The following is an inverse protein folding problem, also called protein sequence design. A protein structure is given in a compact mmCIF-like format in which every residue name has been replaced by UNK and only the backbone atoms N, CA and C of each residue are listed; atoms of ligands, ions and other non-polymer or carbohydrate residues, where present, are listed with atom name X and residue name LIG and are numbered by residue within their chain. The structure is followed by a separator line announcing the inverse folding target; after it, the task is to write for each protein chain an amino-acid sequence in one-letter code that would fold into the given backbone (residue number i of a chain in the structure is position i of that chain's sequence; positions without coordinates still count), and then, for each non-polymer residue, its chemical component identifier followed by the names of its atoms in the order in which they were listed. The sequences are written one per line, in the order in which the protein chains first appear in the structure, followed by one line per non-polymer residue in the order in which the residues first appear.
data_IF_766586644937
#
_entry.id   IF_766586644937
#
_cell.length_a   1.000
_cell.length_b   1.000
_cell.length_c   1.000
_cell.angle_alpha   90.00
_cell.angle_beta   90.00
_cell.angle_gamma   90.00
#
_symmetry.space_group_name_H-M   'P 1'
#
loop_
_entity.id
_entity.type
_entity.pdbx_description
1 polymer ?
#
# COMPACT_ATOMS: atom_id res chain seq x y z
N UNK A 1 -11.21 -1.90 16.03
CA UNK A 1 -9.63 -2.27 15.92
C UNK A 1 -9.44 -1.62 14.24
N UNK A 2 -8.21 -0.53 14.23
CA UNK A 2 -8.15 0.21 13.22
C UNK A 2 -6.96 -0.33 12.66
N UNK A 3 -6.87 -1.21 11.36
CA UNK A 3 -6.02 -1.75 10.83
C UNK A 3 -5.27 -1.61 9.27
N UNK A 4 -4.53 -0.64 9.13
CA UNK A 4 -4.39 -0.18 7.67
C UNK A 4 -3.64 -1.16 6.92
N UNK A 5 -3.72 -1.71 5.89
CA UNK A 5 -3.20 -2.35 4.57
C UNK A 5 -2.38 -1.56 3.66
N UNK A 6 -1.47 -1.56 3.46
CA UNK A 6 -0.61 -0.55 2.29
C UNK A 6 -0.35 -1.77 0.72
N UNK A 7 -0.43 -1.22 0.13
CA UNK A 7 -0.73 -1.91 -1.34
C UNK A 7 0.41 -1.00 -2.43
N UNK A 8 1.10 -2.32 -3.48
CA UNK A 8 1.41 -1.58 -4.43
C UNK A 8 0.87 -2.64 -5.63
N UNK A 9 -0.03 -3.36 -5.42
CA UNK A 9 -0.99 -4.46 -6.62
C UNK A 9 0.52 -5.55 -6.61
N UNK A 10 1.72 -5.58 -5.99
CA UNK A 10 2.20 -6.64 -5.51
C UNK A 10 1.66 -8.23 -5.11
N UNK A 11 2.93 -9.29 -5.43
CA UNK A 11 2.20 -10.38 -4.50
C UNK A 11 2.35 -10.65 -2.91
N UNK A 12 3.42 -9.67 -2.70
CA UNK A 12 3.55 -9.58 -1.24
C UNK A 12 2.91 -8.49 -0.52
N UNK A 13 2.00 -7.56 -1.29
CA UNK A 13 0.90 -6.81 -0.76
C UNK A 13 -0.38 -7.83 -0.59
N UNK A 14 -0.62 -8.40 -1.55
CA UNK A 14 -1.50 -9.30 -1.60
C UNK A 14 -1.98 -10.26 -0.52
N UNK A 15 -0.28 -10.91 -0.36
CA UNK A 15 -0.22 -11.80 0.84
C UNK A 15 0.09 -10.74 2.22
N UNK A 16 0.05 -9.74 2.16
CA UNK A 16 0.06 -9.15 3.17
C UNK A 16 -1.83 -8.78 3.62
N UNK A 17 -2.60 -8.58 2.92
CA UNK A 17 -3.79 -8.59 2.88
C UNK A 17 -4.53 -9.95 3.44
N UNK A 18 -4.03 -10.75 2.77
CA UNK A 18 -4.64 -11.85 3.37
C UNK A 18 -4.15 -12.53 4.86
N UNK A 19 -3.08 -12.07 5.16
CA UNK A 19 -2.42 -12.22 6.42
C UNK A 19 -3.06 -11.08 7.21
N UNK A 20 -3.40 -10.13 7.58
CA UNK A 20 -4.49 -9.23 7.97
C UNK A 20 -5.28 -9.62 8.09
N UNK A 21 -6.23 -9.99 6.79
CA UNK A 21 -7.49 -10.84 7.30
C UNK A 21 -7.35 -12.27 8.33
N UNK A 22 -6.23 -12.88 8.26
CA UNK A 22 -6.56 -14.42 9.07
C UNK A 22 -6.19 -13.87 10.12
N UNK A 23 -5.41 -12.81 10.82
CA UNK A 23 -5.23 -12.14 12.11
C UNK A 23 -6.11 -11.72 12.64
N UNK A 24 -6.56 -10.64 12.15
CA UNK A 24 -7.47 -9.48 12.68
C UNK A 24 -9.09 -9.98 11.62
N UNK A 25 -9.44 -10.53 11.03
CA UNK A 25 -10.83 -10.15 10.84
C UNK A 25 -11.73 -11.05 11.70
N UNK A 26 -11.57 -11.57 12.38
CA UNK A 26 -12.18 -12.19 13.79
C UNK A 26 -12.20 -11.64 14.73
N UNK A 27 -11.79 -10.39 14.70
CA UNK A 27 -11.57 -9.50 15.67
C UNK A 27 -13.14 -8.91 15.53
N UNK A 28 -13.91 -8.53 16.58
CA UNK A 28 -14.95 -7.98 16.61
C UNK A 28 -14.60 -6.21 16.32
N UNK A 29 -15.57 -5.81 15.60
CA UNK A 29 -15.23 -4.31 15.32
C UNK A 29 -13.68 -3.61 14.52
N UNK A 30 -13.07 -4.65 13.77
CA UNK A 30 -11.73 -4.48 12.85
C UNK A 30 -12.53 -3.65 11.96
N UNK A 31 -11.95 -2.64 11.64
CA UNK A 31 -11.84 -1.61 10.52
C UNK A 31 -10.33 -1.92 9.70
N UNK A 32 -10.43 -2.54 8.55
CA UNK A 32 -9.50 -1.96 7.77
C UNK A 32 -9.61 -1.07 6.56
N UNK A 33 -8.29 -0.16 6.82
CA UNK A 33 -7.90 0.55 5.61
C UNK A 33 -6.70 0.53 4.62
N UNK A 34 -7.70 0.18 3.33
CA UNK A 34 -6.08 -0.19 2.27
C UNK A 34 -5.82 0.74 1.31
N UNK A 35 -4.54 0.84 2.08
CA UNK A 35 -3.73 2.63 1.27
C UNK A 35 -3.19 2.31 -0.04
N UNK A 36 -2.97 2.52 -0.84
CA UNK A 36 -2.00 2.67 -2.42
C UNK A 36 -1.75 4.33 -2.63
N UNK A 37 -0.84 4.39 -2.70
CA UNK A 37 0.44 5.80 -2.87
C UNK A 37 0.86 5.64 -4.56
N UNK A 38 0.61 6.82 -5.09
CA UNK A 38 1.10 7.34 -6.04
C UNK A 38 1.86 8.34 -6.22
N UNK A 39 3.54 8.69 -6.49
CA UNK A 39 3.77 9.78 -6.70
C UNK A 39 3.62 10.44 -7.51
N UNK A 40 3.22 12.23 -7.56
CA UNK A 40 3.21 12.75 -8.59
C UNK A 40 4.26 13.07 -9.61
N UNK A 41 4.13 12.92 -11.17
CA UNK A 41 5.50 13.44 -11.80
C UNK A 41 5.12 14.43 -11.37
N UNK A 42 6.75 15.21 -11.39
CA UNK A 42 7.11 16.83 -11.03
C UNK A 42 7.52 17.12 -12.91
N UNK A 43 6.58 18.35 -12.68
CA UNK A 43 6.68 19.00 -13.66
C UNK A 43 8.11 19.94 -14.19
N UNK A 44 9.47 18.97 -15.13
CA UNK A 44 10.59 19.48 -15.16
C UNK A 44 10.53 21.32 -16.29
N UNK A 45 9.75 22.30 -15.79
CA UNK A 45 9.49 23.45 -16.69
C UNK A 45 10.83 24.05 -17.15
N UNK A 46 12.25 23.25 -16.30
CA UNK A 46 13.16 24.35 -16.56
C UNK A 46 14.51 23.68 -17.58
N UNK A 47 13.72 22.62 -18.29
CA UNK A 47 14.48 21.81 -19.23
C UNK A 47 14.06 22.03 -20.67
N UNK A 48 14.96 22.52 -21.39
CA UNK A 48 14.99 22.71 -23.05
C UNK A 48 14.03 21.52 -23.90
N UNK A 49 13.81 20.61 -23.17
CA UNK A 49 12.96 19.27 -23.84
C UNK A 49 11.61 19.12 -23.18
N UNK A 50 11.07 19.87 -22.08
CA UNK A 50 9.61 19.66 -21.12
C UNK A 50 8.78 19.52 -22.07
N UNK A 51 8.05 18.05 -21.69
CA UNK A 51 7.26 17.93 -22.24
C UNK A 51 5.66 18.77 -21.74
N UNK A 52 4.98 19.35 -23.10
CA UNK A 52 3.79 19.75 -22.71
C UNK A 52 3.11 19.46 -20.96
N UNK A 53 2.53 20.54 -20.61
CA UNK A 53 1.71 20.02 -19.17
C UNK A 53 0.85 18.91 -19.66
N UNK A 54 0.16 18.80 -20.27
CA UNK A 54 -1.01 17.81 -20.52
C UNK A 54 -0.37 16.47 -20.72
N UNK A 55 0.62 16.14 -21.32
CA UNK A 55 1.32 14.35 -20.45
C UNK A 55 1.79 14.49 -19.43
N UNK A 56 1.98 15.50 -18.12
CA UNK A 56 2.59 15.39 -17.11
C UNK A 56 1.08 15.10 -16.18
N UNK A 57 -0.13 15.41 -16.78
CA UNK A 57 -1.64 15.31 -16.49
C UNK A 57 -1.35 14.09 -16.83
N UNK A 58 -1.96 13.56 -17.70
CA UNK A 58 -1.75 12.24 -18.24
C UNK A 58 -1.04 10.99 -17.47
N UNK A 59 0.16 11.11 -17.40
CA UNK A 59 0.94 10.33 -16.45
C UNK A 59 0.89 10.40 -15.13
N UNK A 60 0.09 11.61 -14.59
CA UNK A 60 -0.13 11.45 -12.99
C UNK A 60 -1.56 10.93 -13.17
N UNK A 61 -2.54 11.17 -13.86
CA UNK A 61 -4.20 10.27 -13.91
C UNK A 61 -3.55 8.16 -14.24
N UNK A 62 -3.03 8.20 -14.95
CA UNK A 62 -2.69 6.78 -14.94
C UNK A 62 -2.00 5.90 -13.78
N UNK A 63 -0.99 7.08 -13.10
CA UNK A 63 -0.36 6.57 -12.17
C UNK A 63 -1.51 6.34 -10.73
N UNK A 64 -2.46 7.39 -10.21
CA UNK A 64 -3.61 7.23 -9.87
C UNK A 64 -4.50 5.79 -9.76
N UNK A 65 -5.05 5.96 -11.33
CA UNK A 65 -5.74 4.75 -11.58
C UNK A 65 -5.24 3.48 -11.93
N UNK A 66 -3.67 3.53 -11.43
CA UNK A 66 -3.25 1.76 -10.99
C UNK A 66 -3.33 1.61 -9.57
N UNK A 67 -3.24 2.77 -9.02
CA UNK A 67 -3.08 2.60 -7.32
C UNK A 67 -4.43 2.28 -7.12
N UNK A 68 -5.33 2.78 -7.82
CA UNK A 68 -6.55 2.76 -7.52
C UNK A 68 -6.96 0.98 -7.76
N UNK A 69 -6.81 0.61 -8.90
CA UNK A 69 -7.00 -0.81 -9.36
C UNK A 69 -6.25 -1.58 -8.20
N UNK A 70 -4.72 -1.44 -7.98
CA UNK A 70 -3.94 -2.00 -7.26
C UNK A 70 -4.76 -1.85 -5.78
N UNK A 71 -5.77 -0.97 -5.26
CA UNK A 71 -5.81 -1.20 -4.33
C UNK A 71 -7.60 -1.75 -3.83
N UNK A 72 -7.87 -1.93 -5.21
CA UNK A 72 -9.38 -2.64 -5.22
C UNK A 72 -9.06 -4.13 -5.04
N UNK A 73 -7.82 -4.13 -6.42
CA UNK A 73 -7.76 -5.84 -6.02
C UNK A 73 -6.92 -6.71 -4.66
N UNK A 74 -6.56 -5.65 -3.92
CA UNK A 74 -6.03 -6.04 -2.37
C UNK A 74 -7.61 -5.65 -1.87
N UNK A 75 -8.89 -5.34 -2.12
CA UNK A 75 -9.84 -4.94 -1.61
C UNK A 75 -10.37 -6.60 -1.78
N UNK A 76 -10.58 -6.90 -3.17
CA UNK A 76 -11.20 -8.28 -3.37
C UNK A 76 -10.09 -9.42 -2.63
N UNK A 77 -8.99 -9.58 -2.35
CA UNK A 77 -7.98 -10.20 -1.79
C UNK A 77 -8.81 -10.77 -0.57
N UNK A 78 -8.70 -9.11 0.23
CA UNK A 78 -9.18 -9.50 1.92
C UNK A 78 -10.54 -9.95 2.03
N UNK A 79 -11.25 -9.10 1.12
CA UNK A 79 -12.99 -9.92 0.58
C UNK A 79 -13.02 -11.04 0.44
N UNK A 80 -12.57 -12.21 0.25
CA UNK A 80 -12.54 -13.56 -0.14
C UNK A 80 -11.99 -14.20 1.09
N UNK A 81 -11.25 -13.70 1.85
CA UNK A 81 -11.10 -14.72 2.87
C UNK A 81 -12.32 -13.41 4.47
N UNK A 82 -12.49 -12.66 4.00
CA UNK A 82 -13.35 -11.71 5.26
C UNK A 82 -14.52 -10.86 4.51
N UNK A 83 -15.51 -11.62 3.61
CA UNK A 83 -16.48 -11.13 3.55
C UNK A 83 -17.34 -10.28 4.24
N UNK A 84 -17.00 -10.32 5.87
CA UNK A 84 -18.44 -9.51 6.55
C UNK A 84 -17.23 -8.34 7.26
N UNK A 85 -16.12 -8.31 6.27
CA UNK A 85 -15.17 -7.34 6.62
C UNK A 85 -15.37 -5.81 6.14
N UNK A 86 -15.29 -4.61 7.80
CA UNK A 86 -15.51 -3.06 7.33
C UNK A 86 -14.17 -2.71 6.00
N UNK A 87 -14.28 -2.50 4.97
CA UNK A 87 -13.51 -2.09 4.59
C UNK A 87 -13.33 -0.84 3.66
N UNK A 88 -12.24 0.26 3.81
CA UNK A 88 -12.62 1.51 3.58
C UNK A 88 -10.78 1.04 2.45
N UNK A 89 -10.59 2.19 1.38
CA UNK A 89 -9.96 2.43 0.33
C UNK A 89 -9.35 4.06 0.28
N UNK A 90 -8.33 4.17 0.96
CA UNK A 90 -7.73 5.50 0.59
C UNK A 90 -6.67 5.51 -0.50
N UNK A 91 -6.82 6.30 -1.81
CA UNK A 91 -5.85 6.70 -2.65
C UNK A 91 -5.29 7.44 -2.28
N UNK A 92 -3.86 7.96 -2.12
CA UNK A 92 -2.68 8.80 -2.09
C UNK A 92 -2.03 9.42 -2.70
N UNK A 93 -1.70 10.76 -2.91
CA UNK A 93 -0.60 11.33 -3.36
C UNK A 93 0.82 11.44 -2.60
N UNK A 94 2.01 11.14 -2.80
CA UNK A 94 3.16 11.38 -2.04
C UNK A 94 4.49 10.72 -2.37
N UNK A 95 5.31 10.54 -0.88
CA UNK A 95 6.10 9.32 -0.91
C UNK A 95 5.48 8.29 -0.10
N UNK A 96 5.41 7.11 -0.80
CA UNK A 96 4.54 6.01 0.03
C UNK A 96 4.50 5.80 1.35
N UNK A 97 5.84 5.88 1.82
CA UNK A 97 6.13 5.60 3.55
C UNK A 97 5.31 6.56 4.31
N UNK A 98 5.63 8.22 3.87
CA UNK A 98 5.46 9.34 4.53
C UNK A 98 3.90 8.90 4.49
N UNK A 99 3.42 8.69 3.69
CA UNK A 99 1.73 9.31 3.44
C UNK A 99 0.87 7.77 4.50
N UNK A 100 1.87 6.84 4.19
CA UNK A 100 1.25 5.36 4.91
C UNK A 100 0.99 5.96 6.57
N UNK A 101 2.71 6.45 7.53
CA UNK A 101 2.64 7.38 8.28
C UNK A 101 2.17 7.69 8.18
N UNK A 102 1.58 9.05 7.80
CA UNK A 102 0.39 10.31 8.45
C UNK A 102 -0.87 9.89 8.33
N UNK A 103 -1.44 9.00 7.32
CA UNK A 103 -2.58 8.14 7.37
C UNK A 103 -3.03 7.53 8.62
N UNK A 104 -1.72 6.85 9.11
CA UNK A 104 -1.87 6.02 10.24
C UNK A 104 -2.20 6.67 11.83
N UNK A 105 -1.60 8.26 11.74
CA UNK A 105 -1.66 9.40 12.74
C UNK A 105 -3.23 9.55 12.79
N UNK A 106 -3.23 10.23 11.06
CA UNK A 106 -4.46 11.07 11.16
C UNK A 106 -6.08 10.28 11.50
N UNK A 107 -6.05 8.67 11.18
CA UNK A 107 -7.17 7.42 11.46
C UNK A 107 -6.57 7.16 12.91
N UNK A 108 -5.38 7.24 13.53
CA UNK A 108 -5.54 6.71 15.00
C UNK A 108 -5.55 4.88 14.62
N UNK A 109 -4.48 4.51 13.76
CA UNK A 109 -4.49 3.08 13.42
C UNK A 109 -3.38 2.29 14.65
N UNK A 110 -4.05 1.47 14.81
CA UNK A 110 -3.56 0.59 15.97
C UNK A 110 -1.98 -0.66 15.20
N UNK A 111 -2.85 -0.69 14.18
CA UNK A 111 -1.41 -1.69 13.25
C UNK A 111 -1.70 -1.27 11.51
N UNK A 112 -0.25 -1.04 10.71
CA UNK A 112 0.22 -1.07 9.97
C UNK A 112 0.70 -2.67 9.25
N UNK A 113 -0.07 -2.91 8.37
CA UNK A 113 0.24 -4.29 7.36
C UNK A 113 0.99 -3.83 6.27
N UNK A 114 2.01 -4.46 6.28
CA UNK A 114 2.94 -4.16 5.10
C UNK A 114 3.73 -5.63 4.44
N UNK A 115 3.57 -5.64 3.03
CA UNK A 115 4.73 -6.87 2.51
C UNK A 115 6.01 -6.46 2.56
N UNK A 116 6.82 -7.54 2.85
CA UNK A 116 8.33 -7.47 3.31
C UNK A 116 9.29 -6.73 2.33
N UNK A 117 8.32 -7.03 0.00
CA UNK A 117 9.28 -5.84 -0.95
C UNK A 117 7.63 -5.13 -1.52
N UNK A 118 8.25 -4.31 -2.30
CA UNK A 118 7.38 -4.49 -3.23
C UNK A 118 7.76 -4.44 -4.71
N UNK A 119 7.34 -4.25 -6.13
CA UNK A 119 7.26 -4.57 -7.48
C UNK A 119 8.97 -4.76 -7.37
N UNK A 120 9.79 -5.41 -8.24
CA UNK A 120 10.61 -5.88 -8.62
C UNK A 120 12.17 -5.75 -7.60
N UNK A 121 11.92 -6.79 -6.45
CA UNK A 121 12.94 -6.70 -5.10
C UNK A 121 13.04 -8.11 -4.70
N UNK A 122 14.23 -8.77 -4.82
CA UNK A 122 14.44 -9.93 -4.46
C UNK A 122 15.66 -9.88 -3.48
N UNK A 123 15.14 -10.01 -2.56
CA UNK A 123 16.56 -10.49 -1.52
C UNK A 123 15.91 -10.45 0.50
N UNK A 124 16.61 -11.13 1.00
CA UNK A 124 16.40 -10.93 2.44
C UNK A 124 15.89 -9.53 3.36
N UNK A 125 16.51 -8.47 2.34
CA UNK A 125 16.57 -7.02 3.54
C UNK A 125 14.86 -6.69 3.05
N UNK A 126 14.40 -5.59 3.80
CA UNK A 126 13.11 -5.20 3.73
C UNK A 126 13.31 -4.07 2.60
N UNK A 127 11.87 -4.15 1.61
CA UNK A 127 11.87 -3.22 1.04
C UNK A 127 12.21 -1.72 0.98
N UNK A 128 12.65 -0.68 0.80
CA UNK A 128 12.48 0.50 0.66
C UNK A 128 11.21 1.66 1.91
N UNK A 129 9.92 0.91 1.59
CA UNK A 129 8.58 1.07 1.99
C UNK A 129 8.97 0.95 3.28
N UNK A 130 8.56 -0.66 3.37
CA UNK A 130 8.38 -1.64 4.68
C UNK A 130 9.36 -1.16 5.47
N UNK A 131 10.84 -0.80 5.38
CA UNK A 131 11.41 -0.27 6.53
C UNK A 131 11.35 0.93 6.95
N UNK A 132 10.99 1.98 5.57
CA UNK A 132 11.03 3.32 6.21
C UNK A 132 9.11 3.39 7.32
N UNK A 133 8.67 2.22 6.91
CA UNK A 133 7.21 2.69 7.91
C UNK A 133 7.37 1.77 9.25
N UNK A 134 8.62 0.54 9.47
CA UNK A 134 8.83 0.50 10.54
C UNK A 134 9.85 1.16 11.32
N UNK A 135 10.69 1.97 11.13
CA UNK A 135 11.00 2.77 11.71
C UNK A 135 10.24 4.03 12.22
N UNK A 136 9.44 4.40 11.46
CA UNK A 136 8.73 5.75 11.43
C UNK A 136 7.28 5.93 12.04
N UNK A 137 6.37 4.29 11.92
CA UNK A 137 5.00 4.32 12.22
C UNK A 137 4.53 4.87 13.84
N UNK A 138 3.77 5.15 14.06
CA UNK A 138 2.98 5.40 15.28
C UNK A 138 3.17 4.45 15.87
N UNK A 139 2.61 3.29 15.33
CA UNK A 139 1.90 2.09 15.95
C UNK A 139 2.09 0.90 15.40
N UNK A 140 1.80 -0.20 16.21
CA UNK A 140 2.48 -1.43 15.38
C UNK A 140 2.76 -1.68 14.11
N UNK A 141 3.84 -2.68 13.49
CA UNK A 141 3.65 -2.64 12.43
C UNK A 141 3.59 -4.50 12.01
N UNK A 142 3.37 -4.64 11.31
CA UNK A 142 3.28 -6.28 10.73
C UNK A 142 3.84 -6.41 9.31
N UNK A 143 4.93 -6.66 9.56
CA UNK A 143 5.52 -6.94 8.07
C UNK A 143 5.46 -8.46 7.91
N UNK A 144 5.09 -8.78 6.49
CA UNK A 144 4.72 -10.03 6.07
C UNK A 144 5.29 -10.42 4.60
N UNK A 145 6.09 -11.76 5.17
CA UNK A 145 7.14 -12.11 3.87
C UNK A 145 6.72 -13.38 3.33
N UNK A 146 6.15 -13.23 2.14
CA UNK A 146 5.63 -14.24 1.19
C UNK A 146 7.09 -15.05 0.83
N UNK A 147 7.15 -16.31 0.74
CA UNK A 147 7.71 -16.59 0.03
C UNK A 147 7.56 -16.45 -1.78
N UNK A 148 8.48 -16.60 -2.42
CA UNK A 148 8.33 -16.53 -3.58
C UNK A 148 7.65 -17.30 -3.94
N UNK A 149 6.35 -18.17 -4.95
CA UNK A 149 5.89 -19.11 -5.66
C UNK A 149 7.12 -19.68 -6.35
N UNK A 150 7.42 -20.96 -6.15
CA UNK A 150 8.45 -21.15 -6.27
C UNK A 150 8.47 -21.58 -7.74
N UNK A 151 9.74 -21.23 -8.18
CA UNK A 151 9.88 -21.70 -9.91
C UNK A 151 10.25 -23.04 -9.68
N UNK A 152 9.57 -24.32 -9.92
CA UNK A 152 9.21 -25.24 -10.61
C UNK A 152 9.67 -25.35 -11.62
#
# INVERSE_FOLDING_TARGET
MKVIIATDGSSFSLAAAQEACRLFGRMKETEFTIVAVFEDVPIAATEPFALPPEYYQEMTDAARNQAQHNADQTAEALGSGCPDANVAIEVLSGKPASQIVDLAERIGAQTIVVGSHGRGFWGRLLGSVSNSVVNHAPCSVLVVRSEPAGEE
#
